data_IF_174946372826
#
_entry.id   IF_174946372826
#
_cell.length_a   1.000
_cell.length_b   1.000
_cell.length_c   1.000
_cell.angle_alpha   90.00
_cell.angle_beta   90.00
_cell.angle_gamma   90.00
#
_symmetry.space_group_name_H-M   'P 1'
#
loop_
_entity.id
_entity.type
_entity.pdbx_description
1 polymer ?
#
# COMPACT_ATOMS: atom_id res chain seq x y z
N UNK A 1 -20.37 -34.76 -7.49
CA UNK A 1 -20.83 -33.40 -7.62
C UNK A 1 -19.85 -32.89 -6.66
N UNK A 2 -19.94 -31.26 -7.36
CA UNK A 2 -18.61 -30.15 -7.19
C UNK A 2 -20.03 -29.65 -6.31
N UNK A 3 -19.23 -28.84 -5.11
CA UNK A 3 -20.48 -28.11 -3.90
C UNK A 3 -20.16 -26.82 -5.05
N UNK A 4 -21.55 -25.82 -4.80
CA UNK A 4 -21.27 -24.48 -5.70
C UNK A 4 -20.17 -23.50 -4.69
N UNK A 5 -19.33 -23.07 -5.14
CA UNK A 5 -18.22 -21.87 -4.86
C UNK A 5 -19.17 -21.22 -4.22
N UNK A 6 -18.91 -21.01 -2.75
CA UNK A 6 -19.53 -20.17 -1.75
C UNK A 6 -18.83 -18.56 -2.08
N UNK A 7 -19.69 -17.71 -2.17
CA UNK A 7 -19.47 -16.15 -2.51
C UNK A 7 -19.62 -15.44 -1.12
N UNK A 8 -17.96 -14.87 -0.73
CA UNK A 8 -18.05 -14.07 0.92
C UNK A 8 -17.89 -12.87 0.38
N UNK A 9 -18.96 -11.71 0.86
CA UNK A 9 -18.88 -9.90 0.22
C UNK A 9 -18.59 -9.48 1.66
N UNK A 10 -17.32 -9.05 1.71
CA UNK A 10 -17.04 -7.78 2.21
C UNK A 10 -17.07 -6.36 2.68
N UNK A 11 -17.23 -5.77 3.50
CA UNK A 11 -16.49 -4.30 2.91
C UNK A 11 -15.22 -3.92 2.57
N UNK A 12 -15.14 -3.15 1.86
CA UNK A 12 -13.56 -3.07 1.20
C UNK A 12 -12.55 -2.88 2.23
N UNK A 13 -11.59 -3.51 2.63
CA UNK A 13 -10.33 -3.57 3.83
C UNK A 13 -9.81 -3.35 3.51
N UNK A 14 -8.98 -1.75 4.52
CA UNK A 14 -7.68 -1.19 4.80
C UNK A 14 -6.63 -2.23 5.48
N UNK A 15 -5.31 -1.70 4.77
CA UNK A 15 -4.19 -2.52 5.51
C UNK A 15 -3.36 -1.57 6.73
N UNK A 16 -3.45 -2.37 7.32
CA UNK A 16 -2.65 -1.16 8.86
C UNK A 16 -1.42 -1.75 8.93
N UNK A 17 -0.15 -2.03 8.06
CA UNK A 17 0.69 -2.51 7.85
C UNK A 17 1.49 -2.87 6.32
N UNK A 18 1.55 -1.56 5.86
CA UNK A 18 2.39 -2.08 4.25
C UNK A 18 3.78 -1.44 4.19
N UNK A 19 4.50 -2.41 3.59
CA UNK A 19 5.99 -1.75 3.34
C UNK A 19 6.00 -1.41 1.92
N UNK A 20 6.00 -0.09 0.96
CA UNK A 20 5.58 0.34 -0.49
C UNK A 20 7.15 0.51 -0.71
N UNK A 21 7.77 0.84 0.21
CA UNK A 21 9.36 1.17 -0.42
C UNK A 21 9.37 2.69 -1.12
N UNK A 22 10.58 2.51 -1.38
CA UNK A 22 10.65 3.89 -2.41
C UNK A 22 10.99 4.08 -3.75
N UNK A 23 10.57 5.12 -4.64
CA UNK A 23 11.42 5.23 -5.89
C UNK A 23 10.64 4.33 -6.92
N UNK A 24 11.42 3.73 -7.47
CA UNK A 24 10.45 2.94 -8.85
C UNK A 24 9.85 1.81 -7.99
N UNK A 25 10.60 1.31 -7.07
CA UNK A 25 9.35 -0.08 -6.63
C UNK A 25 8.06 0.69 -5.79
N UNK A 26 7.99 1.90 -5.00
CA UNK A 26 6.77 2.30 -5.22
C UNK A 26 5.68 2.29 -6.06
N UNK A 27 5.98 2.88 -7.07
CA UNK A 27 5.44 2.98 -8.64
C UNK A 27 4.66 1.20 -8.66
N UNK A 28 5.57 0.75 -8.28
CA UNK A 28 5.60 -1.25 -9.29
C UNK A 28 4.44 -1.80 -8.21
N UNK A 29 4.60 -1.36 -7.10
CA UNK A 29 3.87 -1.97 -6.47
C UNK A 29 2.43 -1.20 -5.30
N UNK A 30 2.22 0.09 -5.72
CA UNK A 30 1.48 0.73 -5.50
C UNK A 30 -0.53 0.31 -5.62
N UNK A 31 -0.06 0.20 -7.33
CA UNK A 31 -1.22 -0.52 -7.72
C UNK A 31 -2.17 -1.99 -7.74
N UNK A 32 -1.36 -2.85 -7.35
CA UNK A 32 -1.26 -4.13 -6.31
C UNK A 32 -2.03 -3.93 -5.45
N UNK A 33 -1.71 -2.79 -4.24
CA UNK A 33 -2.40 -2.68 -3.18
C UNK A 33 -3.54 -1.93 -3.19
N UNK A 34 -3.45 -0.84 -4.06
CA UNK A 34 -4.75 0.12 -4.41
C UNK A 34 -5.71 -0.58 -4.96
N UNK A 35 -5.26 -1.86 -5.99
CA UNK A 35 -6.79 -2.76 -6.34
C UNK A 35 -7.78 -2.87 -4.88
N UNK A 36 -7.48 -3.54 -4.56
CA UNK A 36 -7.72 -4.26 -2.99
C UNK A 36 -8.07 -3.61 -1.60
N UNK A 37 -7.12 -2.38 -1.43
CA UNK A 37 -7.53 -2.08 -0.04
C UNK A 37 -8.08 -0.57 -0.50
N UNK A 38 -8.57 0.03 0.45
CA UNK A 38 -9.26 1.74 0.51
C UNK A 38 -8.21 2.41 0.98
N UNK A 39 -7.54 2.11 2.24
CA UNK A 39 -6.20 2.67 2.83
C UNK A 39 -5.19 1.82 3.47
N UNK A 40 -4.25 2.70 3.66
CA UNK A 40 -3.22 1.81 3.98
C UNK A 40 -2.03 2.65 4.82
N UNK A 41 -1.72 1.58 6.08
CA UNK A 41 -1.03 2.66 6.96
C UNK A 41 0.58 2.20 6.05
N UNK A 42 1.47 3.04 6.06
CA UNK A 42 2.38 2.25 5.35
C UNK A 42 3.97 2.72 6.38
N UNK A 43 4.15 1.99 6.13
CA UNK A 43 5.53 2.21 7.58
C UNK A 43 7.13 1.87 6.72
N UNK A 44 7.78 2.75 7.16
CA UNK A 44 9.04 3.01 6.40
C UNK A 44 10.05 2.56 7.08
N UNK A 45 10.90 1.34 6.70
CA UNK A 45 12.06 1.15 7.24
C UNK A 45 12.78 1.85 6.47
N UNK A 46 13.95 2.74 6.89
CA UNK A 46 14.59 3.45 6.55
C UNK A 46 16.27 2.55 6.50
N UNK A 47 16.76 2.49 5.39
CA UNK A 47 17.93 2.36 5.60
C UNK A 47 19.17 3.79 6.38
N UNK A 48 20.34 2.92 6.46
CA UNK A 48 21.01 3.83 7.47
C UNK A 48 21.11 5.44 7.25
N UNK A 49 21.08 6.37 7.92
CA UNK A 49 20.79 7.76 7.78
C UNK A 49 22.20 8.65 7.34
N UNK A 50 22.35 8.65 5.82
CA UNK A 50 23.41 9.85 5.25
C UNK A 50 22.95 11.39 5.92
N UNK A 51 22.29 11.57 6.52
CA UNK A 51 21.60 12.93 6.61
C UNK A 51 21.33 13.21 8.55
N UNK A 52 22.06 14.03 9.20
CA UNK A 52 21.58 14.49 10.75
C UNK A 52 20.28 14.34 11.14
N UNK A 53 19.68 13.92 12.18
CA UNK A 53 18.55 13.90 13.22
C UNK A 53 17.16 14.68 13.35
N UNK A 54 18.14 15.87 12.31
CA UNK A 54 16.57 17.20 12.68
C UNK A 54 15.45 17.37 11.71
N UNK A 55 15.39 15.92 11.11
CA UNK A 55 13.91 16.06 10.19
C UNK A 55 13.46 14.50 9.94
N UNK A 56 13.44 13.75 10.93
CA UNK A 56 12.92 12.11 10.98
C UNK A 56 11.81 12.00 11.93
N UNK A 57 11.07 11.91 11.98
CA UNK A 57 9.69 10.96 12.74
C UNK A 57 9.66 9.47 12.30
N UNK A 58 9.81 8.82 12.78
CA UNK A 58 9.79 7.33 12.60
C UNK A 58 8.15 6.87 12.48
N UNK A 59 7.75 7.95 11.46
CA UNK A 59 5.92 7.77 11.65
C UNK A 59 5.28 6.78 10.60
N UNK A 60 4.67 6.06 11.17
CA UNK A 60 3.71 5.33 10.23
C UNK A 60 2.73 6.59 10.07
N UNK A 61 2.17 6.12 8.34
CA UNK A 61 1.41 7.29 7.93
C UNK A 61 0.35 6.74 6.88
N UNK A 62 -0.49 7.29 7.45
CA UNK A 62 -2.44 6.98 6.36
C UNK A 62 -1.93 6.99 5.54
N UNK A 63 -2.08 6.66 4.32
CA UNK A 63 -2.37 6.40 2.90
C UNK A 63 -3.58 6.44 2.23
N UNK A 64 -4.40 7.30 1.92
CA UNK A 64 -5.38 6.99 0.97
C UNK A 64 -5.20 6.28 -0.61
N UNK A 65 -5.49 5.06 -0.65
CA UNK A 65 -5.12 4.08 -1.71
C UNK A 65 -5.33 4.68 -2.73
N UNK A 66 -5.69 5.97 -3.46
CA UNK A 66 -6.37 6.62 -4.66
C UNK A 66 -5.06 6.54 -5.26
N UNK A 67 -4.95 5.55 -6.36
CA UNK A 67 -4.33 5.76 -7.23
C UNK A 67 -4.40 6.47 -8.03
N UNK A 68 -2.99 7.54 -8.50
CA UNK A 68 -3.26 8.39 -9.21
C UNK A 68 -3.43 8.07 -10.93
N UNK A 69 -4.16 9.11 -11.74
CA UNK A 69 -4.53 8.50 -12.92
C UNK A 69 -3.10 8.64 -13.60
N UNK A 70 -3.24 7.19 -13.82
CA UNK A 70 -2.25 6.77 -15.01
C UNK A 70 -1.08 5.55 -14.97
N UNK A 71 -1.38 4.85 -13.15
CA UNK A 71 -0.77 4.14 -12.63
C UNK A 71 -1.64 2.65 -12.61
N UNK A 72 -2.38 2.91 -13.10
CA UNK A 72 -3.63 1.48 -12.91
C UNK A 72 -3.27 0.69 -14.55
N UNK A 73 -2.34 -0.17 -14.62
CA UNK A 73 -2.30 -0.77 -15.79
C UNK A 73 -3.61 -1.38 -15.85
N UNK A 74 -4.84 -0.89 -16.43
CA UNK A 74 -5.86 -1.85 -17.13
C UNK A 74 -5.52 -3.12 -17.72
N UNK A 75 -5.61 -4.07 -16.65
CA UNK A 75 -5.98 -5.50 -17.36
C UNK A 75 -7.24 -5.89 -17.59
#
# INVERSE_FOLDING_TARGET
>A
MTAPSQVLKIRRPDDWHVHLRDGDMLKTVVPYTSEIYGRAIVMRTWRPPSRPLMQRSPTASVFSMRCPPGMISRR
#
